data_IF_376280383985
#
_entry.id   IF_376280383985
#
_cell.length_a   1.000
_cell.length_b   1.000
_cell.length_c   1.000
_cell.angle_alpha   90.00
_cell.angle_beta   90.00
_cell.angle_gamma   90.00
#
_symmetry.space_group_name_H-M   'P 1'
#
loop_
_entity.id
_entity.type
_entity.pdbx_description
1 polymer ?
#
# COMPACT_ATOMS: atom_id res chain seq x y z
N UNK A 1 63.32 1.87 42.57
CA UNK A 1 62.73 0.94 41.27
C UNK A 1 64.44 1.09 40.06
N UNK A 2 65.19 0.39 40.82
CA UNK A 2 66.39 1.14 39.78
C UNK A 2 66.09 0.18 38.42
N UNK A 3 66.77 1.06 37.51
CA UNK A 3 66.91 0.39 36.09
C UNK A 3 68.97 0.72 36.50
N UNK A 4 69.28 -0.19 35.64
CA UNK A 4 69.67 -0.03 34.35
C UNK A 4 69.91 -1.44 33.44
N UNK A 5 70.30 -1.00 32.03
CA UNK A 5 70.93 -0.80 31.29
C UNK A 5 71.10 -2.16 30.46
N UNK A 6 71.30 -2.82 29.32
CA UNK A 6 72.39 -3.48 28.36
C UNK A 6 72.17 -4.96 28.72
N UNK A 7 71.66 -6.32 28.14
CA UNK A 7 73.31 -6.45 26.62
C UNK A 7 72.44 -7.44 25.54
N UNK A 8 72.70 -7.61 24.39
CA UNK A 8 72.74 -8.18 23.28
C UNK A 8 73.34 -9.99 23.90
N UNK A 9 72.76 -10.73 23.74
CA UNK A 9 73.30 -12.66 23.55
C UNK A 9 72.81 -13.02 21.87
N UNK A 10 73.90 -13.24 21.00
CA UNK A 10 74.08 -14.16 20.02
C UNK A 10 73.73 -15.20 20.49
N UNK A 11 73.46 -16.53 20.13
CA UNK A 11 73.37 -17.95 20.22
C UNK A 11 72.87 -18.39 19.37
N UNK A 12 73.79 -18.61 18.14
CA UNK A 12 74.32 -19.25 17.04
C UNK A 12 74.19 -20.89 17.28
N UNK A 13 72.50 -21.33 16.32
CA UNK A 13 72.52 -22.69 16.31
C UNK A 13 72.64 -23.14 15.23
N UNK A 14 73.69 -23.04 14.11
CA UNK A 14 74.63 -24.26 13.21
C UNK A 14 73.54 -25.46 13.41
N UNK A 15 72.46 -25.37 12.30
CA UNK A 15 71.40 -26.49 12.39
C UNK A 15 70.64 -27.08 11.59
N UNK A 16 71.08 -27.12 10.72
CA UNK A 16 70.21 -27.70 9.31
C UNK A 16 69.15 -28.80 9.49
N UNK A 17 67.98 -28.30 9.33
CA UNK A 17 66.93 -28.89 9.33
C UNK A 17 65.44 -28.88 8.20
N UNK A 18 65.45 -29.66 7.24
CA UNK A 18 64.71 -29.73 6.36
C UNK A 18 63.66 -29.79 6.79
N UNK A 19 63.06 -28.51 7.15
CA UNK A 19 61.42 -28.50 7.62
C UNK A 19 60.43 -28.65 6.67
N UNK A 20 60.26 -29.93 6.90
CA UNK A 20 59.20 -30.54 5.99
C UNK A 20 57.90 -29.41 6.13
N UNK A 21 57.77 -28.61 5.14
CA UNK A 21 56.33 -27.87 4.91
C UNK A 21 55.46 -28.63 5.19
N UNK A 22 54.82 -29.15 6.09
CA UNK A 22 53.44 -29.45 5.33
C UNK A 22 52.66 -28.42 5.55
N UNK A 23 52.03 -28.73 3.84
CA UNK A 23 51.29 -27.72 3.19
C UNK A 23 50.42 -27.79 3.91
N UNK A 24 50.45 -26.81 4.92
CA UNK A 24 48.66 -26.17 5.39
C UNK A 24 48.10 -25.35 4.46
N UNK A 25 47.56 -26.45 3.40
CA UNK A 25 46.51 -25.64 2.35
C UNK A 25 45.29 -25.10 3.75
N UNK A 26 45.87 -23.43 3.84
CA UNK A 26 44.73 -23.07 4.83
C UNK A 26 43.83 -22.83 3.58
N UNK A 27 42.77 -23.86 3.85
CA UNK A 27 41.62 -23.75 2.95
C UNK A 27 40.82 -22.47 3.10
N UNK A 28 41.08 -21.59 2.21
CA UNK A 28 40.67 -20.54 1.99
C UNK A 28 39.15 -20.30 1.88
N UNK A 29 38.64 -20.68 2.61
CA UNK A 29 36.94 -20.01 2.35
C UNK A 29 36.65 -19.12 1.47
N UNK A 30 36.31 -19.50 0.56
CA UNK A 30 36.15 -18.56 -0.52
C UNK A 30 35.11 -17.44 0.58
N UNK A 31 35.40 -16.41 -0.11
CA UNK A 31 34.34 -15.37 0.19
C UNK A 31 33.33 -15.56 0.19
N UNK A 32 32.43 -15.29 0.57
CA UNK A 32 31.26 -16.12 0.68
C UNK A 32 30.52 -15.81 -1.18
N UNK A 33 30.41 -16.87 -1.59
CA UNK A 33 29.38 -16.60 -3.01
C UNK A 33 28.46 -15.61 -2.44
N UNK A 34 28.29 -14.77 -2.19
CA UNK A 34 27.20 -13.57 -2.32
C UNK A 34 26.45 -14.07 -3.59
N UNK A 35 25.34 -14.89 -3.41
CA UNK A 35 23.62 -15.45 -3.92
C UNK A 35 23.46 -13.79 -4.57
N UNK A 36 23.83 -13.61 -5.72
CA UNK A 36 23.10 -12.25 -6.46
C UNK A 36 21.78 -12.92 -6.72
N UNK A 37 21.06 -11.69 -5.48
CA UNK A 37 19.45 -12.51 -5.12
C UNK A 37 18.66 -10.98 -6.36
N UNK A 38 18.25 -11.31 -7.50
CA UNK A 38 18.06 -10.06 -7.73
C UNK A 38 16.80 -9.75 -7.25
N UNK A 39 16.38 -9.05 -7.31
CA UNK A 39 14.96 -7.91 -7.16
C UNK A 39 13.57 -8.33 -7.56
N UNK A 40 12.63 -9.13 -7.07
CA UNK A 40 11.77 -9.30 -7.64
C UNK A 40 10.70 -8.21 -7.01
N UNK A 41 9.71 -7.96 -8.15
CA UNK A 41 8.66 -6.59 -7.67
C UNK A 41 7.66 -7.37 -7.16
N UNK A 42 6.65 -7.07 -6.65
CA UNK A 42 5.47 -7.62 -6.07
C UNK A 42 4.20 -7.35 -7.56
N UNK A 43 3.93 -8.30 -8.19
CA UNK A 43 3.11 -9.11 -9.02
C UNK A 43 1.83 -9.12 -8.83
N UNK A 44 0.72 -8.31 -8.65
CA UNK A 44 -0.61 -8.54 -8.39
C UNK A 44 -1.02 -8.95 -10.02
N UNK A 45 -2.87 -10.07 -9.19
CA UNK A 45 -3.27 -10.94 -10.66
C UNK A 45 -4.27 -9.25 -10.88
N UNK A 46 -5.53 -9.66 -11.70
CA UNK A 46 -6.37 -8.83 -12.12
C UNK A 46 -7.71 -8.54 -11.12
N UNK A 47 -8.18 -7.50 -11.01
CA UNK A 47 -8.98 -6.99 -10.28
C UNK A 47 -10.54 -8.41 -9.80
N UNK A 48 -11.31 -8.85 -9.19
CA UNK A 48 -12.40 -9.40 -8.97
C UNK A 48 -13.51 -7.86 -8.97
N UNK A 49 -14.71 -9.05 -9.27
CA UNK A 49 -16.02 -8.58 -8.66
C UNK A 49 -16.29 -7.28 -8.11
N UNK A 50 -16.90 -6.31 -8.45
CA UNK A 50 -17.23 -5.38 -7.02
C UNK A 50 -18.36 -6.27 -6.12
N UNK A 51 -18.54 -6.03 -5.40
CA UNK A 51 -19.34 -6.38 -4.13
C UNK A 51 -20.67 -5.76 -4.42
N UNK A 52 -21.78 -5.68 -4.17
CA UNK A 52 -22.80 -5.19 -4.18
C UNK A 52 -22.60 -3.70 -3.47
N UNK A 53 -23.83 -2.49 -3.85
CA UNK A 53 -23.49 -1.35 -2.95
C UNK A 53 -24.15 -1.76 -1.62
N UNK A 54 -23.34 -1.14 -0.85
CA UNK A 54 -23.74 -1.14 0.65
C UNK A 54 -24.89 -0.33 0.99
N UNK A 55 -25.31 0.77 0.30
CA UNK A 55 -26.77 0.96 0.53
C UNK A 55 -27.82 0.15 -0.66
N UNK A 56 -28.93 -0.15 -0.04
CA UNK A 56 -29.68 -0.54 -0.93
C UNK A 56 -30.47 0.69 -2.10
N UNK A 57 -30.64 1.76 -1.48
CA UNK A 57 -31.12 2.70 -1.73
C UNK A 57 -30.29 4.31 -1.64
N UNK A 58 -29.96 4.69 -2.51
CA UNK A 58 -29.35 6.06 -2.27
C UNK A 58 -28.00 5.94 -2.09
N UNK A 59 -27.16 7.24 -2.16
CA UNK A 59 -25.36 6.86 -1.84
C UNK A 59 -24.96 6.15 -1.02
N UNK A 60 -23.96 5.15 -1.50
CA UNK A 60 -23.80 3.81 -1.06
C UNK A 60 -22.15 3.79 -1.42
N UNK A 61 -21.61 2.77 -1.20
CA UNK A 61 -19.83 2.33 -1.83
C UNK A 61 -20.10 0.95 -2.26
N UNK A 62 -18.84 0.51 -2.84
CA UNK A 62 -18.65 -0.93 -3.07
C UNK A 62 -17.02 -1.15 -2.97
N UNK A 63 -16.83 -1.87 -2.95
CA UNK A 63 -15.77 -2.65 -2.94
C UNK A 63 -15.32 -3.84 -3.55
N UNK A 64 -13.99 -3.47 -4.03
CA UNK A 64 -13.31 -5.23 -4.87
C UNK A 64 -11.96 -5.36 -4.43
N UNK A 65 -11.32 -6.69 -4.65
CA UNK A 65 -10.02 -7.14 -3.82
C UNK A 65 -9.63 -7.31 -5.23
N UNK A 66 -8.25 -7.45 -5.16
CA UNK A 66 -7.15 -8.66 -5.97
C UNK A 66 -6.35 -9.03 -5.37
N UNK A 67 -5.88 -10.03 -5.37
CA UNK A 67 -4.91 -11.16 -5.15
C UNK A 67 -3.53 -10.81 -5.28
N UNK A 68 -2.52 -10.89 -4.94
CA UNK A 68 -0.76 -10.92 -5.38
C UNK A 68 -0.26 -12.28 -5.44
N UNK A 69 -0.25 -12.50 -7.36
CA UNK A 69 0.69 -13.55 -7.94
C UNK A 69 2.06 -13.40 -7.63
N UNK A 70 2.72 -12.56 -7.22
CA UNK A 70 4.20 -12.71 -6.52
C UNK A 70 4.92 -11.90 -5.74
N UNK A 71 5.32 -12.68 -4.35
CA UNK A 71 5.09 -11.49 -3.45
C UNK A 71 6.80 -10.70 -3.40
N UNK A 72 7.05 -9.69 -3.12
CA UNK A 72 8.32 -8.85 -3.34
C UNK A 72 9.46 -9.71 -2.27
N UNK A 73 10.32 -9.83 -3.22
CA UNK A 73 11.82 -10.28 -2.78
C UNK A 73 13.34 -9.56 -2.91
N UNK A 74 13.66 -9.76 -2.36
CA UNK A 74 15.48 -9.07 -2.16
C UNK A 74 15.43 -7.81 -2.55
N UNK A 75 14.31 -6.86 -1.86
CA UNK A 75 14.27 -5.82 -1.66
C UNK A 75 13.47 -4.85 -3.13
N UNK A 76 13.07 -5.72 -3.89
CA UNK A 76 11.75 -5.80 -5.03
C UNK A 76 10.49 -4.44 -4.00
N UNK A 77 10.28 -4.24 -5.01
CA UNK A 77 8.89 -3.00 -5.14
C UNK A 77 7.69 -3.48 -4.60
N UNK A 78 6.87 -2.83 -3.20
CA UNK A 78 5.99 -3.13 -2.52
C UNK A 78 4.97 -3.50 -3.55
N UNK A 79 3.64 -3.85 -3.04
CA UNK A 79 2.71 -4.54 -4.30
C UNK A 79 1.72 -3.08 -4.05
N UNK A 80 1.02 -3.11 -5.07
CA UNK A 80 0.27 -1.81 -5.55
C UNK A 80 -0.62 -2.37 -4.33
N UNK A 81 -2.23 -1.06 -4.21
CA UNK A 81 -3.34 -1.60 -3.67
C UNK A 81 -4.10 -2.85 -3.80
N UNK A 82 -4.13 -3.30 -2.96
CA UNK A 82 -5.02 -4.55 -2.71
C UNK A 82 -6.32 -4.64 -2.81
N UNK A 83 -7.51 -3.54 -2.57
CA UNK A 83 -8.50 -2.95 -2.34
C UNK A 83 -8.69 -2.19 -3.25
N UNK A 84 -9.40 -1.65 -4.00
CA UNK A 84 -10.19 -0.81 -4.27
C UNK A 84 -11.81 -0.53 -3.92
N UNK A 85 -12.03 1.21 -3.70
CA UNK A 85 -13.66 1.30 -2.89
C UNK A 85 -14.09 2.58 -3.65
N UNK A 86 -15.38 2.44 -3.97
CA UNK A 86 -15.98 3.53 -4.96
C UNK A 86 -17.62 4.08 -4.47
N UNK A 87 -17.78 4.88 -4.76
CA UNK A 87 -19.19 5.29 -4.63
C UNK A 87 -20.00 4.75 -5.42
N UNK A 88 -20.91 4.73 -5.58
CA UNK A 88 -22.63 3.67 -5.71
C UNK A 88 -23.70 4.29 -5.42
N UNK A 89 -24.55 4.29 -6.48
CA UNK A 89 -26.30 4.61 -5.94
C UNK A 89 -27.15 3.29 -5.68
N UNK A 90 -27.32 2.89 -4.80
CA UNK A 90 -28.44 1.85 -4.73
C UNK A 90 -29.80 2.31 -5.60
N UNK A 91 -30.42 1.19 -6.10
CA UNK A 91 -31.75 1.30 -6.91
C UNK A 91 -32.48 0.55 -6.91
N UNK A 92 -32.62 -0.06 -5.24
CA UNK A 92 -33.74 -1.38 -5.13
C UNK A 92 -34.80 -0.69 -5.28
N UNK A 93 -35.80 -1.55 -6.07
CA UNK A 93 -37.49 -1.13 -6.33
C UNK A 93 -37.90 -1.19 -4.78
N UNK A 94 -37.73 -1.16 -4.09
CA UNK A 94 -37.93 -1.29 -2.16
C UNK A 94 -37.44 0.30 -1.67
N UNK A 95 -36.67 0.95 -2.59
CA UNK A 95 -36.71 1.99 -2.30
C UNK A 95 -37.45 2.92 -2.76
N UNK A 96 -38.00 3.28 -2.06
CA UNK A 96 -39.56 4.65 -2.43
C UNK A 96 -38.58 5.57 -1.56
N UNK A 97 -37.91 6.49 -2.43
CA UNK A 97 -37.62 7.88 -2.31
C UNK A 97 -38.75 8.77 -1.79
N UNK A 98 -39.08 9.32 -0.97
CA UNK A 98 -39.69 10.05 0.22
C UNK A 98 -41.08 9.93 -0.06
N UNK A 99 -41.89 8.95 0.18
CA UNK A 99 -42.92 8.61 0.65
C UNK A 99 -43.36 8.22 2.30
N UNK A 100 -42.39 7.69 2.82
CA UNK A 100 -42.29 7.55 4.01
C UNK A 100 -41.92 8.59 4.80
N UNK A 101 -40.39 9.11 4.31
CA UNK A 101 -40.58 10.51 4.99
C UNK A 101 -41.33 11.40 5.09
N UNK A 102 -42.32 11.44 4.44
CA UNK A 102 -43.43 12.48 3.60
C UNK A 102 -45.16 12.36 5.30
N UNK A 103 -44.49 10.99 5.76
CA UNK A 103 -45.33 11.12 7.17
C UNK A 103 -45.03 11.05 8.07
N UNK A 104 -44.10 11.52 8.67
CA UNK A 104 -43.47 12.11 10.04
C UNK A 104 -43.48 13.59 9.60
N UNK A 105 -43.08 14.04 8.71
CA UNK A 105 -43.08 15.47 8.57
C UNK A 105 -44.70 15.65 9.05
N UNK A 106 -45.31 16.91 9.62
CA UNK A 106 -46.09 17.89 9.47
C UNK A 106 -46.92 17.70 8.64
N UNK A 107 -48.62 17.71 9.03
CA UNK A 107 -48.97 17.75 7.56
C UNK A 107 -48.86 19.47 6.89
N UNK A 108 -48.75 20.50 7.46
CA UNK A 108 -48.07 21.29 7.04
C UNK A 108 -46.84 21.10 6.07
N UNK A 109 -46.04 20.78 5.52
CA UNK A 109 -44.86 20.25 5.33
C UNK A 109 -45.20 19.48 3.78
N UNK A 110 -46.68 18.77 3.64
CA UNK A 110 -47.46 18.34 2.72
C UNK A 110 -47.55 19.12 1.64
N UNK A 111 -46.23 19.78 0.71
CA UNK A 111 -46.87 19.74 -0.71
C UNK A 111 -47.71 21.17 -1.04
N UNK A 112 -47.60 22.12 -0.14
CA UNK A 112 -47.32 23.42 -0.84
C UNK A 112 -45.97 23.94 -1.44
N UNK A 113 -45.16 22.99 -1.12
CA UNK A 113 -43.63 23.53 -1.73
C UNK A 113 -43.47 23.31 -3.02
N UNK A 114 -43.78 24.82 -3.26
CA UNK A 114 -42.84 24.92 -4.38
C UNK A 114 -41.84 25.35 -4.80
N UNK A 115 -40.69 23.72 -5.29
CA UNK A 115 -39.48 23.71 -5.40
C UNK A 115 -38.95 24.56 -5.33
N UNK A 116 -37.62 24.51 -4.41
CA UNK A 116 -36.81 25.93 -3.81
C UNK A 116 -36.22 26.55 -4.53
N UNK A 117 -35.95 25.89 -5.68
CA UNK A 117 -35.25 26.22 -6.75
C UNK A 117 -36.85 26.87 -8.30
N UNK A 118 -37.47 26.84 -7.98
CA UNK A 118 -39.08 27.84 -8.17
C UNK A 118 -39.32 28.90 -7.68
N UNK A 119 -38.53 29.95 -7.29
CA UNK A 119 -38.63 30.96 -6.40
C UNK A 119 -39.04 31.67 -7.33
N UNK A 120 -41.26 32.04 -6.80
CA UNK A 120 -41.90 32.82 -7.79
C UNK A 120 -41.51 34.16 -8.18
N UNK A 121 -40.16 34.85 -7.19
CA UNK A 121 -40.28 36.42 -7.24
C UNK A 121 -38.18 36.72 -7.70
N UNK A 122 -37.70 35.88 -8.34
CA UNK A 122 -36.71 35.78 -10.03
C UNK A 122 -36.87 35.88 -10.83
N UNK A 123 -38.16 36.51 -11.51
CA UNK A 123 -38.48 37.00 -12.90
C UNK A 123 -37.59 38.15 -12.73
N UNK A 124 -35.99 38.35 -13.08
CA UNK A 124 -35.88 39.52 -13.82
C UNK A 124 -36.66 39.79 -15.05
N UNK A 125 -37.44 40.78 -14.57
CA UNK A 125 -38.28 41.72 -15.94
C UNK A 125 -37.17 41.29 -17.02
N UNK A 126 -37.43 40.89 -18.20
CA UNK A 126 -36.68 41.15 -19.40
C UNK A 126 -37.64 42.55 -19.42
N UNK A 127 -37.00 43.36 -19.60
CA UNK A 127 -37.62 44.87 -20.45
C UNK A 127 -37.41 44.51 -22.34
N UNK A 128 -38.54 43.65 -22.62
CA UNK A 128 -37.98 44.00 -23.88
C UNK A 128 -38.07 45.51 -24.71
N UNK A 129 -37.08 45.40 -25.36
CA UNK A 129 -36.83 46.60 -26.20
C UNK A 129 -38.17 46.78 -27.42
N UNK A 130 -38.75 47.95 -27.48
CA UNK A 130 -40.14 48.38 -28.46
C UNK A 130 -39.47 48.03 -29.81
#
# INVERSE_FOLDING_TARGET
MSRPSYEEEDDWWSGGGVRAHYSLLRKRSLPGVVKEQTAIDCVVGPWGSWTPCSAPCGVGSKERTRQVTVPPRNGGAPCPDLKQRRGCFGHSSDCSAAKEVAKILPDSFKRNFKDPWRRPHMLMKEEKPR
#
